data_IF_057048388832
#
_entry.id   IF_057048388832
#
_cell.length_a   1.000
_cell.length_b   1.000
_cell.length_c   1.000
_cell.angle_alpha   90.00
_cell.angle_beta   90.00
_cell.angle_gamma   90.00
#
_symmetry.space_group_name_H-M   'P 1'
#
loop_
_entity.id
_entity.type
_entity.pdbx_description
1 polymer ?
#
# COMPACT_ATOMS: atom_id res chain seq x y z
N UNK A 1 -4.10 7.21 -11.40
CA UNK A 1 -3.79 6.71 -9.69
C UNK A 1 -4.82 7.31 -8.80
N UNK A 2 -4.99 6.15 -8.10
CA UNK A 2 -5.83 6.93 -6.96
C UNK A 2 -5.13 7.06 -6.36
N UNK A 3 -5.69 8.90 -5.53
CA UNK A 3 -5.02 9.34 -4.75
C UNK A 3 -4.96 8.98 -3.58
N UNK A 4 -4.04 8.49 -3.18
CA UNK A 4 -3.20 7.91 -1.93
C UNK A 4 -3.61 9.63 -0.47
N UNK A 5 -4.46 9.51 0.14
CA UNK A 5 -4.33 10.99 1.14
C UNK A 5 -4.50 10.37 2.00
N UNK A 6 -3.52 11.19 3.53
CA UNK A 6 -4.60 10.98 5.03
C UNK A 6 -5.59 11.88 5.19
N UNK A 7 -6.54 11.34 5.52
CA UNK A 7 -7.61 12.04 6.86
C UNK A 7 -7.47 11.99 7.93
N UNK A 8 -7.40 12.95 8.72
CA UNK A 8 -8.21 12.98 10.37
C UNK A 8 -9.09 12.62 10.90
N UNK A 9 -9.46 11.72 11.84
CA UNK A 9 -10.30 11.22 12.58
C UNK A 9 -10.65 12.21 13.74
N UNK A 10 -11.89 11.99 14.24
CA UNK A 10 -12.54 13.23 15.40
C UNK A 10 -11.57 12.44 16.83
N UNK A 11 -10.97 11.31 16.51
CA UNK A 11 -10.69 10.81 17.83
C UNK A 11 -8.77 11.19 18.09
N UNK A 12 -8.69 11.82 16.98
CA UNK A 12 -7.18 12.56 17.44
C UNK A 12 -6.24 10.92 16.40
N UNK A 13 -6.63 10.39 16.04
CA UNK A 13 -6.24 9.26 15.14
C UNK A 13 -6.38 9.64 13.31
N UNK A 14 -5.46 9.24 12.50
CA UNK A 14 -5.61 9.66 11.37
C UNK A 14 -5.86 8.32 10.09
N UNK A 15 -6.02 8.30 9.02
CA UNK A 15 -6.68 7.53 8.17
C UNK A 15 -6.15 7.77 6.76
N UNK A 16 -5.76 6.51 6.35
CA UNK A 16 -4.90 6.47 5.02
C UNK A 16 -5.58 6.25 3.61
N UNK A 17 -6.46 6.95 2.59
CA UNK A 17 -7.62 6.26 1.68
C UNK A 17 -6.93 6.84 0.71
N UNK A 18 -7.49 5.50 -0.43
CA UNK A 18 -6.99 5.18 -1.47
C UNK A 18 -8.74 5.95 -2.48
N UNK A 19 -8.94 7.44 -2.69
CA UNK A 19 -9.85 7.81 -3.27
C UNK A 19 -10.65 8.25 -2.20
N UNK A 20 -11.71 7.57 -1.55
CA UNK A 20 -12.79 7.63 -0.40
C UNK A 20 -12.87 6.42 0.06
N UNK A 21 -12.37 5.34 -0.25
CA UNK A 21 -12.07 3.96 0.74
C UNK A 21 -10.55 4.37 1.58
N UNK A 22 -10.88 4.11 3.05
CA UNK A 22 -9.94 3.75 3.45
C UNK A 22 -9.06 2.51 3.83
N UNK A 23 -8.07 2.56 3.38
CA UNK A 23 -7.17 1.47 3.39
C UNK A 23 -6.89 0.93 4.95
N UNK A 24 -6.88 1.98 5.96
CA UNK A 24 -6.02 1.92 7.35
C UNK A 24 -6.59 2.78 8.40
N UNK A 25 -7.06 2.41 9.60
CA UNK A 25 -7.55 4.09 10.43
C UNK A 25 -6.93 3.39 11.56
N UNK A 26 -7.16 4.79 12.41
CA UNK A 26 -6.37 4.65 13.99
C UNK A 26 -4.47 4.33 14.05
N UNK A 27 -3.99 4.95 13.43
CA UNK A 27 -2.50 5.75 12.91
C UNK A 27 -2.93 6.98 13.05
N UNK A 28 -1.14 7.12 14.32
CA UNK A 28 -0.50 8.70 14.43
C UNK A 28 -0.52 9.58 12.92
N UNK A 29 -0.24 10.70 13.25
CA UNK A 29 -0.02 11.28 12.23
C UNK A 29 1.33 11.07 11.49
N UNK A 30 2.26 10.54 11.86
CA UNK A 30 3.60 10.17 11.43
C UNK A 30 3.55 8.84 10.77
N UNK A 31 2.79 7.72 11.58
CA UNK A 31 2.55 6.24 11.42
C UNK A 31 1.54 6.66 9.95
N UNK A 32 0.58 7.31 10.10
CA UNK A 32 -0.66 7.59 8.72
C UNK A 32 0.31 8.02 7.21
N UNK A 33 1.39 9.12 7.65
CA UNK A 33 2.29 9.41 6.63
C UNK A 33 3.40 8.72 5.79
N UNK A 34 4.04 8.15 6.44
CA UNK A 34 5.09 6.82 6.38
C UNK A 34 4.29 5.85 5.62
N UNK A 35 3.08 5.57 6.27
CA UNK A 35 2.37 4.39 5.65
C UNK A 35 1.83 5.11 4.25
N UNK A 36 1.01 6.19 3.67
CA UNK A 36 1.06 6.79 2.72
C UNK A 36 2.37 6.56 1.94
N UNK A 37 2.97 7.06 2.36
CA UNK A 37 4.32 6.92 1.07
C UNK A 37 5.27 5.64 0.50
N UNK A 38 5.19 4.85 1.50
CA UNK A 38 4.72 3.53 1.40
C UNK A 38 4.17 2.92 0.48
N UNK A 39 2.94 3.07 0.55
CA UNK A 39 1.89 3.01 -0.69
C UNK A 39 1.82 3.60 -2.01
N UNK A 40 1.91 4.67 -1.96
CA UNK A 40 2.83 5.28 -3.03
C UNK A 40 3.66 5.37 -3.66
N UNK A 41 4.80 4.80 -2.94
CA UNK A 41 6.28 3.73 -3.85
C UNK A 41 5.64 2.66 -4.42
N UNK A 42 5.32 1.78 -3.56
CA UNK A 42 4.63 0.23 -4.05
C UNK A 42 3.76 0.38 -5.12
N UNK A 43 2.88 1.40 -5.25
CA UNK A 43 2.05 1.74 -6.27
C UNK A 43 3.04 1.81 -7.41
N UNK A 44 3.81 2.71 -7.63
CA UNK A 44 5.27 3.31 -8.31
C UNK A 44 5.75 2.22 -8.83
N UNK A 45 6.26 1.51 -8.17
CA UNK A 45 6.93 0.21 -8.61
C UNK A 45 6.41 -0.94 -9.55
N UNK A 46 5.17 -1.28 -8.70
CA UNK A 46 3.91 -2.09 -9.57
C UNK A 46 3.92 -1.75 -11.04
N UNK A 47 4.19 -0.62 -10.87
CA UNK A 47 3.68 0.78 -12.65
C UNK A 47 5.01 0.30 -13.39
N UNK A 48 6.21 0.76 -13.01
CA UNK A 48 7.32 1.16 -13.72
C UNK A 48 8.00 -0.25 -13.70
N UNK A 49 8.18 -1.22 -12.98
CA UNK A 49 8.80 -2.45 -13.25
C UNK A 49 7.67 -3.75 -13.07
N UNK A 50 7.61 -4.21 -14.27
CA UNK A 50 7.21 -5.87 -13.88
C UNK A 50 8.52 -6.18 -13.02
N UNK A 51 7.73 -6.35 -11.84
CA UNK A 51 8.70 -6.99 -11.29
C UNK A 51 9.10 -8.61 -11.68
N UNK A 52 10.42 -8.76 -11.99
CA UNK A 52 10.46 -10.36 -12.11
C UNK A 52 10.43 -10.92 -11.77
N UNK A 53 9.24 -11.98 -12.65
CA UNK A 53 8.81 -13.01 -12.09
C UNK A 53 9.29 -13.95 -11.21
N UNK A 54 8.91 -13.98 -9.98
CA UNK A 54 9.29 -14.14 -9.10
C UNK A 54 9.73 -16.19 -9.73
N UNK A 55 11.02 -16.80 -9.44
CA UNK A 55 11.10 -17.96 -10.24
C UNK A 55 10.15 -18.73 -10.05
N UNK A 56 9.66 -19.20 -10.89
CA UNK A 56 8.41 -20.07 -10.29
C UNK A 56 9.16 -21.55 -9.99
N UNK A 57 9.47 -21.38 -8.82
CA UNK A 57 9.88 -23.35 -8.24
C UNK A 57 8.77 -24.24 -8.61
N UNK A 58 9.28 -24.57 -10.07
CA UNK A 58 8.78 -25.80 -10.68
C UNK A 58 8.85 -26.60 -9.48
N UNK A 59 8.02 -27.33 -8.80
CA UNK A 59 8.06 -28.33 -8.22
C UNK A 59 8.06 -29.06 -8.76
N UNK A 60 8.97 -30.38 -8.99
CA UNK A 60 8.95 -31.58 -9.22
C UNK A 60 7.94 -32.12 -9.43
N UNK A 61 7.91 -32.67 -10.50
CA UNK A 61 6.47 -32.97 -11.12
C UNK A 61 7.28 -34.57 -10.90
N UNK A 62 6.48 -35.26 -10.15
CA UNK A 62 6.95 -36.88 -9.68
C UNK A 62 5.11 -37.29 -9.84
N UNK A 63 4.54 -37.72 -11.16
CA UNK A 63 4.89 -39.15 -11.58
C UNK A 63 3.87 -39.88 -10.84
#
# INVERSE_FOLDING_TARGET
MPKICVKSGCDGTHSVNRGDDPIVSGLSLDEAENYAAFVRASARIRRTRRLPEAPRSRGPGAA
#
